data_IF_586851549854
#
_entry.id   IF_586851549854
#
_cell.length_a   1.000
_cell.length_b   1.000
_cell.length_c   1.000
_cell.angle_alpha   90.00
_cell.angle_beta   90.00
_cell.angle_gamma   90.00
#
_symmetry.space_group_name_H-M   'P 1'
#
loop_
_entity.id
_entity.type
_entity.pdbx_description
1 polymer ?
#
# COMPACT_ATOMS: atom_id res chain seq x y z
N UNK A 1 10.80 -26.00 2.62
CA UNK A 1 11.15 -24.52 2.24
C UNK A 1 10.39 -23.37 2.83
N UNK A 2 10.89 -22.39 3.54
CA UNK A 2 10.09 -21.09 3.85
C UNK A 2 9.75 -20.62 2.99
N UNK A 3 8.26 -20.90 2.11
CA UNK A 3 7.76 -19.51 1.45
C UNK A 3 8.08 -18.25 2.08
N UNK A 4 9.29 -17.44 1.81
CA UNK A 4 9.48 -16.25 1.60
C UNK A 4 8.01 -15.59 1.39
N UNK A 5 7.39 -14.62 2.31
CA UNK A 5 5.83 -13.84 2.31
C UNK A 5 6.44 -12.53 1.82
N UNK A 6 5.96 -12.34 1.04
CA UNK A 6 6.28 -10.89 0.29
C UNK A 6 5.01 -10.35 1.01
N UNK A 7 5.61 -9.25 1.80
CA UNK A 7 4.28 -8.19 1.80
C UNK A 7 5.03 -7.27 1.99
N UNK A 8 3.51 -6.57 1.56
CA UNK A 8 3.45 -5.05 1.40
C UNK A 8 2.84 -4.47 2.72
N UNK A 9 3.19 -3.43 3.47
CA UNK A 9 2.63 -2.86 4.55
C UNK A 9 3.20 -1.19 4.43
N UNK A 10 2.15 -0.19 4.45
CA UNK A 10 2.17 1.22 4.51
C UNK A 10 1.41 1.31 5.69
N UNK A 11 2.41 2.33 6.44
CA UNK A 11 1.89 2.83 7.34
C UNK A 11 1.52 4.33 8.08
N UNK A 12 0.06 4.53 8.54
CA UNK A 12 0.01 5.46 8.50
C UNK A 12 0.08 6.75 7.10
N UNK A 13 -0.79 6.14 6.19
CA UNK A 13 -0.92 6.22 5.19
C UNK A 13 -2.58 6.87 4.98
N UNK A 14 -2.02 8.34 4.16
CA UNK A 14 -3.36 8.77 3.36
C UNK A 14 -3.11 8.28 1.69
N UNK A 15 -4.01 7.87 1.59
CA UNK A 15 -4.82 7.66 -0.21
C UNK A 15 -5.27 8.70 -0.22
N UNK A 16 -4.89 9.11 -1.63
CA UNK A 16 -5.30 10.37 -2.87
C UNK A 16 -5.86 9.30 -4.24
N UNK A 17 -6.97 9.88 -4.60
CA UNK A 17 -7.33 9.30 -5.59
C UNK A 17 -7.45 10.43 -6.76
N UNK A 18 -6.54 10.55 -7.65
CA UNK A 18 -6.61 11.49 -8.71
C UNK A 18 -6.84 11.03 -9.77
N UNK A 19 -7.64 11.69 -10.77
CA UNK A 19 -8.34 11.23 -12.05
C UNK A 19 -7.84 9.54 -12.72
N UNK A 20 -6.47 9.33 -13.15
CA UNK A 20 -5.99 8.41 -13.46
C UNK A 20 -5.27 7.10 -12.52
N UNK A 21 -4.83 8.24 -11.21
CA UNK A 21 -3.80 6.61 -10.53
C UNK A 21 -4.23 7.25 -8.94
N UNK A 22 -4.22 6.37 -7.98
CA UNK A 22 -4.01 6.26 -6.51
C UNK A 22 -3.25 6.67 -6.50
N UNK A 23 -2.43 7.43 -5.14
CA UNK A 23 -1.05 8.21 -4.52
C UNK A 23 -0.94 7.38 -3.20
N UNK A 24 -0.67 6.82 -2.46
CA UNK A 24 -0.54 6.38 -1.30
C UNK A 24 0.50 6.82 -0.69
N UNK A 25 0.50 8.07 0.64
CA UNK A 25 1.22 9.40 1.31
C UNK A 25 1.86 8.61 2.43
N UNK A 26 2.82 8.27 2.70
CA UNK A 26 3.38 7.91 3.50
C UNK A 26 3.71 8.75 4.61
N UNK A 27 3.33 8.95 6.21
CA UNK A 27 3.64 10.27 6.81
C UNK A 27 4.67 9.14 7.66
N UNK A 28 6.26 9.64 7.16
CA UNK A 28 7.15 9.45 8.31
C UNK A 28 7.46 10.42 9.43
N UNK A 29 8.36 10.06 10.42
CA UNK A 29 8.57 11.39 11.24
C UNK A 29 9.30 12.64 11.28
N UNK A 30 10.34 12.09 9.60
CA UNK A 30 10.86 13.46 9.11
C UNK A 30 10.50 13.48 7.46
N UNK A 31 9.91 12.79 6.80
CA UNK A 31 9.59 13.19 5.50
C UNK A 31 7.98 12.48 5.18
N UNK A 32 7.37 12.53 4.23
CA UNK A 32 6.41 11.85 3.69
C UNK A 32 7.02 11.26 2.60
N UNK A 33 6.59 10.33 2.51
CA UNK A 33 6.75 9.51 1.02
C UNK A 33 5.10 8.58 0.08
N UNK A 34 5.65 9.34 -1.24
CA UNK A 34 4.82 9.38 -2.16
C UNK A 34 5.18 7.78 -3.00
N UNK A 35 4.02 7.26 -2.95
CA UNK A 35 4.07 6.08 -3.79
C UNK A 35 2.86 5.36 -4.59
N UNK A 36 2.73 5.42 -5.90
CA UNK A 36 1.69 4.93 -6.84
C UNK A 36 1.43 3.46 -6.61
N UNK A 37 0.08 3.25 -5.92
CA UNK A 37 -0.31 2.14 -5.57
C UNK A 37 0.05 1.24 -6.39
N UNK A 38 -0.47 1.91 -7.37
CA UNK A 38 -0.60 0.40 -9.01
C UNK A 38 0.93 -0.19 -9.04
N UNK A 39 1.67 0.92 -8.95
CA UNK A 39 3.42 0.74 -8.96
C UNK A 39 3.38 -0.52 -7.63
N UNK A 40 3.27 -0.42 -6.77
CA UNK A 40 2.96 -0.95 -5.47
C UNK A 40 2.33 -2.70 -5.42
N UNK A 41 1.49 -2.53 -6.25
CA UNK A 41 0.47 -3.85 -6.47
C UNK A 41 0.92 -4.91 -7.52
N UNK A 42 2.14 -4.34 -8.29
CA UNK A 42 2.67 -4.96 -9.80
C UNK A 42 3.58 -5.59 -9.37
N UNK A 43 4.13 -5.77 -7.87
CA UNK A 43 5.45 -6.57 -7.15
C UNK A 43 4.11 -8.18 -7.18
N UNK A 44 3.11 -8.24 -6.96
CA UNK A 44 2.78 -8.95 -6.69
C UNK A 44 1.61 -9.70 -8.16
N UNK A 45 1.99 -8.91 -9.22
CA UNK A 45 1.49 -9.48 -10.89
C UNK A 45 1.64 -11.11 -10.44
N UNK A 46 0.48 -11.51 -11.12
CA UNK A 46 0.55 -13.63 -11.45
C UNK A 46 0.24 -13.93 -9.92
N UNK A 47 0.35 -13.24 -8.82
CA UNK A 47 -0.01 -13.75 -7.63
C UNK A 47 -1.45 -14.27 -7.57
N UNK A 48 -1.66 -15.44 -7.02
CA UNK A 48 -3.13 -16.10 -6.61
C UNK A 48 -3.41 -16.17 -5.01
N UNK A 49 -4.72 -15.74 -4.64
CA UNK A 49 -5.16 -16.46 -3.31
C UNK A 49 -4.72 -14.96 -2.76
N UNK A 50 -4.23 -13.64 -3.34
CA UNK A 50 -4.21 -12.48 -2.12
C UNK A 50 -5.28 -12.21 -1.20
N UNK A 51 -4.61 -11.75 0.02
CA UNK A 51 -5.70 -10.81 0.67
C UNK A 51 -5.18 -9.48 0.84
N UNK A 52 -6.14 -8.45 0.85
CA UNK A 52 -6.11 -7.11 0.65
C UNK A 52 -6.47 -6.51 2.03
N UNK A 53 -6.06 -6.28 2.89
CA UNK A 53 -6.71 -5.61 3.96
C UNK A 53 -6.39 -3.89 4.25
N UNK A 54 -7.60 -2.88 4.21
CA UNK A 54 -6.92 -1.61 4.28
C UNK A 54 -8.44 -1.58 5.72
N UNK A 55 -7.65 -0.69 6.43
CA UNK A 55 -8.12 -0.36 8.15
C UNK A 55 -8.01 1.10 8.43
N UNK A 56 -8.66 1.93 8.91
CA UNK A 56 -8.27 3.07 9.46
C UNK A 56 -8.49 2.88 10.98
N UNK A 57 -7.78 3.63 11.70
CA UNK A 57 -7.23 3.60 13.31
C UNK A 57 -8.01 4.59 13.85
N UNK A 58 -8.89 5.25 12.74
CA UNK A 58 -9.86 6.31 13.56
C UNK A 58 -11.42 5.88 12.75
N UNK A 59 -12.30 5.87 14.04
CA UNK A 59 -13.58 5.99 13.80
C UNK A 59 -14.54 7.14 13.07
N UNK A 60 -14.78 6.54 11.60
CA UNK A 60 -15.29 7.19 10.80
C UNK A 60 -16.87 8.01 11.34
#
# INVERSE_FOLDING_TARGET
MAKRKRSLNLSKTELIFEDDKVIAIEHLKNEDKEYDVFDLLRDFEGCQNLTINISTEKEI
#
